data_IF_536039682858
#
_entry.id   IF_536039682858
#
_cell.length_a   1.000
_cell.length_b   1.000
_cell.length_c   1.000
_cell.angle_alpha   90.00
_cell.angle_beta   90.00
_cell.angle_gamma   90.00
#
_symmetry.space_group_name_H-M   'P 1'
#
loop_
_entity.id
_entity.type
_entity.pdbx_description
1 polymer ?
#
# COMPACT_ATOMS: atom_id res chain seq x y z
N UNK A 1 -52.42 17.03 9.07
CA UNK A 1 -51.16 16.69 9.45
C UNK A 1 -50.43 17.41 8.40
N UNK A 2 -49.52 18.50 8.79
CA UNK A 2 -48.28 18.93 7.91
C UNK A 2 -47.12 18.88 8.61
N UNK A 3 -46.00 17.86 7.38
CA UNK A 3 -44.93 17.71 7.79
C UNK A 3 -44.00 18.87 8.39
N UNK A 4 -43.27 18.69 9.05
CA UNK A 4 -41.96 19.35 9.93
C UNK A 4 -40.63 19.47 9.38
N UNK A 5 -40.56 19.80 8.24
CA UNK A 5 -38.95 20.03 7.12
C UNK A 5 -38.59 21.52 6.71
N UNK A 6 -39.24 22.76 7.64
CA UNK A 6 -38.43 23.63 6.89
C UNK A 6 -38.24 25.07 7.72
N UNK A 7 -37.26 24.69 8.55
CA UNK A 7 -36.76 25.88 8.98
C UNK A 7 -35.56 26.20 9.45
N UNK A 8 -34.52 25.93 8.22
CA UNK A 8 -32.83 26.03 8.88
C UNK A 8 -32.92 27.27 8.39
N UNK A 9 -32.51 28.61 8.82
CA UNK A 9 -32.56 29.95 8.70
C UNK A 9 -31.15 30.12 7.67
N UNK A 10 -31.39 30.14 6.14
CA UNK A 10 -30.19 30.74 5.64
C UNK A 10 -29.98 31.98 5.77
N UNK A 11 -28.55 31.86 6.96
CA UNK A 11 -27.92 32.96 7.38
C UNK A 11 -26.98 33.36 6.46
N UNK A 12 -27.30 34.23 5.29
CA UNK A 12 -26.81 35.01 4.34
C UNK A 12 -25.63 35.60 4.92
N UNK A 13 -24.12 34.70 4.24
CA UNK A 13 -23.30 35.31 4.58
C UNK A 13 -23.38 36.25 3.53
N UNK A 14 -22.80 37.57 2.83
CA UNK A 14 -22.24 38.26 1.90
C UNK A 14 -20.89 38.15 1.28
N UNK A 15 -20.19 37.10 1.53
CA UNK A 15 -19.10 36.90 0.83
C UNK A 15 -18.87 36.78 -0.66
N UNK A 16 -17.83 37.46 -1.38
CA UNK A 16 -17.62 37.50 -2.51
C UNK A 16 -16.86 36.31 -2.95
N UNK A 17 -17.96 35.63 -3.66
CA UNK A 17 -18.17 34.26 -4.30
C UNK A 17 -16.66 33.91 -5.61
N UNK A 18 -15.39 34.44 -5.11
CA UNK A 18 -14.71 33.75 -5.51
C UNK A 18 -14.26 32.11 -5.85
N UNK A 19 -14.56 31.72 -6.95
CA UNK A 19 -14.90 29.85 -6.89
C UNK A 19 -14.09 29.39 -6.41
N UNK A 20 -14.44 28.15 -5.32
CA UNK A 20 -13.78 27.60 -4.08
C UNK A 20 -12.81 26.65 -5.15
N UNK A 21 -11.48 26.67 -5.55
CA UNK A 21 -10.15 25.80 -6.45
C UNK A 21 -10.60 24.66 -5.09
N UNK A 22 -10.27 24.10 -5.86
CA UNK A 22 -9.78 22.42 -4.79
C UNK A 22 -8.10 22.84 -4.39
N UNK A 23 -7.75 22.56 -3.04
CA UNK A 23 -7.05 22.89 -2.71
C UNK A 23 -6.26 21.29 -2.72
N UNK A 24 -5.05 21.59 -3.90
CA UNK A 24 -4.12 20.67 -4.12
C UNK A 24 -2.84 20.54 -3.46
N UNK A 25 -2.74 21.30 -2.68
CA UNK A 25 -1.27 21.49 -1.69
C UNK A 25 -0.48 22.55 -2.77
N UNK A 26 -0.84 23.31 -3.61
CA UNK A 26 -0.40 24.14 -4.46
C UNK A 26 0.70 24.88 -4.13
N UNK A 27 1.99 24.88 -4.76
CA UNK A 27 3.11 26.01 -4.33
C UNK A 27 3.69 26.34 -5.69
N UNK A 28 4.10 27.45 -5.63
CA UNK A 28 4.57 28.56 -6.53
C UNK A 28 5.41 27.65 -8.16
N UNK A 29 6.32 26.32 -6.84
CA UNK A 29 7.69 25.95 -7.95
C UNK A 29 6.34 24.89 -8.73
N UNK A 30 5.75 24.17 -8.35
CA UNK A 30 4.31 23.01 -8.80
C UNK A 30 4.06 24.04 -10.02
N UNK A 31 3.33 25.06 -9.41
CA UNK A 31 2.50 25.91 -10.74
C UNK A 31 3.71 26.13 -11.97
N UNK A 32 4.37 26.38 -11.85
CA UNK A 32 5.82 26.79 -12.75
C UNK A 32 5.70 25.64 -13.38
N UNK A 33 6.40 24.72 -12.79
CA UNK A 33 6.54 23.23 -13.46
C UNK A 33 5.88 22.52 -14.09
N UNK A 34 4.10 22.63 -14.05
CA UNK A 34 3.05 22.32 -15.04
C UNK A 34 3.08 23.41 -15.49
N UNK A 35 2.98 24.39 -15.61
CA UNK A 35 2.80 25.34 -16.67
C UNK A 35 3.55 24.95 -17.85
N UNK A 36 4.88 24.97 -17.73
CA UNK A 36 6.09 24.84 -18.34
C UNK A 36 5.97 23.65 -19.01
N UNK A 37 5.56 22.28 -18.51
CA UNK A 37 4.73 21.45 -18.69
C UNK A 37 3.75 20.94 -20.09
N UNK A 38 2.91 21.98 -19.38
CA UNK A 38 1.66 22.41 -20.55
C UNK A 38 2.36 23.03 -21.59
N UNK A 39 3.07 23.76 -21.88
CA UNK A 39 3.50 24.93 -22.94
C UNK A 39 5.11 23.89 -23.67
N UNK A 40 5.59 23.13 -23.11
CA UNK A 40 6.34 22.36 -23.67
C UNK A 40 6.04 20.78 -24.13
N UNK A 41 5.29 20.16 -23.60
CA UNK A 41 5.01 19.13 -23.54
C UNK A 41 5.97 18.14 -23.20
N UNK A 42 7.13 18.72 -22.56
CA UNK A 42 8.35 17.91 -21.56
C UNK A 42 8.09 17.58 -20.07
N UNK A 43 8.20 16.28 -19.75
CA UNK A 43 7.53 15.56 -18.78
C UNK A 43 8.62 16.10 -17.90
N UNK A 44 8.25 17.14 -16.55
CA UNK A 44 8.78 17.86 -15.92
C UNK A 44 9.69 16.86 -14.39
N UNK A 45 9.82 15.64 -14.64
CA UNK A 45 10.75 14.84 -13.84
C UNK A 45 11.14 13.47 -14.37
N UNK A 46 12.82 13.97 -15.04
CA UNK A 46 13.10 13.17 -15.91
C UNK A 46 13.60 11.43 -14.94
N UNK A 47 13.81 11.53 -13.93
CA UNK A 47 14.10 10.84 -12.85
C UNK A 47 13.06 9.43 -13.30
N UNK A 48 11.79 9.31 -13.16
CA UNK A 48 11.24 8.28 -14.12
C UNK A 48 11.31 7.86 -14.98
N UNK A 49 12.26 7.79 -16.03
CA UNK A 49 12.64 7.67 -17.50
C UNK A 49 11.56 7.39 -18.04
N UNK A 50 10.12 7.76 -18.15
CA UNK A 50 8.72 7.41 -18.88
C UNK A 50 8.96 7.21 -20.53
N UNK A 51 8.72 5.95 -20.89
CA UNK A 51 8.22 6.49 -22.10
C UNK A 51 6.76 5.81 -22.64
N UNK A 52 6.00 6.11 -22.99
CA UNK A 52 5.74 7.10 -23.38
C UNK A 52 5.51 8.20 -22.30
N UNK A 53 5.56 9.72 -22.14
CA UNK A 53 5.00 10.22 -21.34
C UNK A 53 3.77 10.54 -21.18
N UNK A 54 3.19 11.20 -20.63
CA UNK A 54 1.60 12.24 -20.18
C UNK A 54 1.76 12.77 -21.27
N UNK A 55 0.54 12.83 -21.84
CA UNK A 55 0.34 14.33 -23.29
C UNK A 55 -0.28 15.33 -22.26
N UNK A 56 0.28 16.55 -21.75
CA UNK A 56 -0.35 17.40 -20.57
C UNK A 56 -1.51 17.75 -21.59
N UNK A 57 -1.43 18.11 -22.90
CA UNK A 57 -2.91 18.90 -23.59
C UNK A 57 -3.87 18.01 -23.37
N UNK A 58 -4.21 17.14 -22.77
CA UNK A 58 -4.98 15.50 -22.59
C UNK A 58 -5.79 15.74 -21.21
N UNK A 59 -5.17 16.69 -20.21
CA UNK A 59 -5.59 16.75 -19.26
C UNK A 59 -5.60 18.50 -18.80
N UNK A 60 -6.65 18.59 -17.65
CA UNK A 60 -6.65 20.20 -16.92
C UNK A 60 -5.69 20.27 -16.03
N UNK A 61 -5.49 21.37 -15.56
CA UNK A 61 -4.26 21.72 -14.68
C UNK A 61 -4.30 20.97 -13.45
N UNK A 62 -5.44 20.81 -12.95
CA UNK A 62 -5.78 19.87 -11.48
C UNK A 62 -5.42 18.37 -12.10
N UNK A 63 -5.66 18.05 -12.91
CA UNK A 63 -5.34 16.62 -13.63
C UNK A 63 -3.70 16.53 -13.67
N UNK A 64 -3.24 17.40 -14.63
CA UNK A 64 -1.90 17.22 -14.24
C UNK A 64 -0.98 17.31 -13.11
N UNK A 65 -1.75 18.24 -12.14
CA UNK A 65 -0.66 18.43 -10.28
C UNK A 65 -1.15 17.01 -10.05
N UNK A 66 -2.03 16.30 -10.07
CA UNK A 66 -2.31 14.91 -9.72
C UNK A 66 -1.42 13.92 -9.89
N UNK A 67 -1.12 14.08 -11.87
CA UNK A 67 -0.34 13.36 -12.39
C UNK A 67 1.36 13.56 -11.65
N UNK A 68 1.61 14.76 -11.48
CA UNK A 68 2.94 15.28 -10.83
C UNK A 68 3.25 15.02 -9.82
N UNK A 69 1.74 15.24 -8.53
CA UNK A 69 1.95 14.92 -7.15
C UNK A 69 2.35 13.36 -7.12
N UNK A 70 1.84 11.79 -7.87
CA UNK A 70 2.43 10.53 -7.59
C UNK A 70 4.24 10.85 -8.24
N UNK A 71 4.27 11.55 -9.38
CA UNK A 71 5.46 11.18 -10.19
C UNK A 71 6.53 11.76 -8.83
N UNK A 72 6.62 12.84 -7.99
CA UNK A 72 7.58 13.48 -7.39
C UNK A 72 7.55 12.88 -6.29
N UNK A 73 6.30 12.08 -5.15
CA UNK A 73 6.37 10.99 -4.37
C UNK A 73 7.22 10.13 -4.51
N UNK A 74 7.65 9.55 -5.93
CA UNK A 74 8.66 8.66 -6.66
C UNK A 74 10.25 8.98 -6.84
N UNK A 75 10.20 10.32 -7.03
CA UNK A 75 11.27 10.56 -7.56
C UNK A 75 12.03 11.32 -5.99
N UNK A 76 11.40 11.76 -4.66
CA UNK A 76 11.89 12.03 -4.03
C UNK A 76 12.23 10.33 -3.44
N UNK A 77 11.50 9.63 -3.01
CA UNK A 77 11.90 8.46 -2.74
C UNK A 77 12.81 7.79 -3.67
N UNK A 78 13.34 7.70 -4.88
CA UNK A 78 14.33 7.41 -5.53
C UNK A 78 15.93 8.12 -5.06
N UNK A 79 15.74 9.22 -5.07
CA UNK A 79 16.30 9.51 -4.65
C UNK A 79 17.68 9.13 -3.24
N UNK A 80 17.14 8.69 -2.87
CA UNK A 80 17.41 7.94 -0.96
C UNK A 80 17.60 6.46 -1.96
N UNK A 81 16.95 5.73 -2.69
CA UNK A 81 17.28 4.61 -3.32
C UNK A 81 16.23 3.77 -1.97
N UNK A 82 14.84 3.80 -1.80
CA UNK A 82 13.93 3.66 -0.91
C UNK A 82 12.83 3.20 -1.68
N UNK A 83 12.50 2.61 -2.90
CA UNK A 83 11.42 2.36 -3.40
C UNK A 83 10.61 1.11 -3.22
N UNK A 84 11.77 0.43 -2.71
CA UNK A 84 11.31 -0.99 -2.80
C UNK A 84 11.05 -1.25 -1.37
N UNK A 85 10.71 -0.04 -0.50
CA UNK A 85 10.75 -0.47 0.85
C UNK A 85 9.08 0.27 1.46
N UNK A 86 8.07 0.35 -0.19
CA UNK A 86 6.77 0.61 -0.23
C UNK A 86 6.55 -0.13 -0.97
N UNK A 87 4.98 -0.84 -0.66
CA UNK A 87 4.32 -1.88 -1.66
C UNK A 87 4.16 -0.92 -2.63
N UNK A 88 3.91 -0.08 -3.45
CA UNK A 88 3.46 0.76 -4.66
C UNK A 88 3.78 1.44 -5.82
N UNK A 89 5.18 2.17 -4.89
CA UNK A 89 6.27 3.45 -5.52
C UNK A 89 6.83 3.11 -5.98
N UNK A 90 7.38 1.84 -6.48
CA UNK A 90 8.46 1.20 -7.36
C UNK A 90 7.11 0.66 -8.24
N UNK A 91 6.28 0.46 -8.61
CA UNK A 91 5.44 0.41 -9.88
C UNK A 91 5.01 1.59 -10.25
N UNK A 92 5.20 2.59 -9.58
CA UNK A 92 4.67 4.00 -10.50
C UNK A 92 4.97 4.34 -11.93
N UNK A 93 6.52 4.04 -12.03
CA UNK A 93 6.90 4.38 -13.57
C UNK A 93 6.09 3.80 -14.49
N UNK A 94 6.16 2.28 -14.57
CA UNK A 94 5.23 1.34 -15.35
C UNK A 94 4.08 1.82 -15.37
N UNK A 95 3.17 2.26 -14.08
CA UNK A 95 1.78 2.03 -14.07
C UNK A 95 1.84 4.03 -14.50
N UNK A 96 2.67 5.16 -14.80
CA UNK A 96 2.21 5.90 -15.16
C UNK A 96 2.37 5.97 -17.15
N UNK A 97 3.39 5.40 -17.36
CA UNK A 97 3.95 4.53 -18.75
C UNK A 97 2.39 4.08 -19.22
N UNK A 98 1.81 3.40 -18.81
CA UNK A 98 0.65 2.13 -19.32
C UNK A 98 -0.60 3.29 -19.62
N UNK A 99 -0.72 4.35 -18.40
CA UNK A 99 -1.61 5.42 -18.47
C UNK A 99 -1.71 6.16 -19.09
N UNK A 100 -0.07 7.18 -19.49
CA UNK A 100 0.14 7.61 -20.71
C UNK A 100 -0.43 7.45 -22.17
N UNK A 101 -0.72 5.80 -22.30
CA UNK A 101 -1.47 5.24 -23.48
C UNK A 101 -2.58 4.97 -23.28
N UNK A 102 -3.27 4.58 -21.94
CA UNK A 102 -4.67 4.13 -22.26
C UNK A 102 -5.05 5.17 -20.71
N UNK A 103 -6.21 5.48 -21.04
CA UNK A 103 -6.81 7.02 -20.03
C UNK A 103 -7.41 6.14 -19.26
N UNK A 104 -7.91 4.83 -19.02
CA UNK A 104 -9.04 4.40 -17.66
C UNK A 104 -7.77 3.92 -17.10
N UNK A 105 -6.51 3.63 -17.11
CA UNK A 105 -5.86 3.81 -16.27
C UNK A 105 -4.86 5.16 -15.39
N UNK A 106 -5.08 5.90 -16.75
CA UNK A 106 -4.73 7.20 -15.79
C UNK A 106 -5.90 7.94 -15.16
N UNK A 107 -7.41 7.83 -15.12
CA UNK A 107 -8.31 7.76 -14.62
C UNK A 107 -8.02 7.25 -13.03
N UNK A 108 -7.57 6.27 -12.72
CA UNK A 108 -7.67 5.18 -11.80
C UNK A 108 -6.34 5.48 -10.99
N UNK A 109 -5.07 6.09 -11.47
CA UNK A 109 -3.83 6.80 -11.10
C UNK A 109 -4.37 8.40 -10.42
N UNK A 110 -5.28 9.20 -10.79
CA UNK A 110 -5.73 10.26 -10.56
C UNK A 110 -6.52 10.30 -9.75
N UNK A 111 -7.58 9.09 -9.55
CA UNK A 111 -8.55 8.79 -8.50
C UNK A 111 -7.52 8.59 -6.85
N UNK A 112 -6.42 7.98 -6.85
CA UNK A 112 -5.70 7.34 -6.22
C UNK A 112 -4.71 8.32 -5.74
N UNK A 113 -3.76 9.39 -6.45
CA UNK A 113 -3.25 10.73 -6.19
C UNK A 113 -4.31 11.87 -5.39
N UNK A 114 -5.42 11.99 -6.14
CA UNK A 114 -6.51 12.61 -5.31
C UNK A 114 -7.26 12.17 -3.73
N UNK A 115 -7.10 11.07 -3.84
CA UNK A 115 -7.38 10.46 -2.39
C UNK A 115 -6.26 10.31 -1.50
N UNK A 116 -5.05 10.47 -1.76
CA UNK A 116 -3.94 10.73 -0.65
C UNK A 116 -4.01 12.00 -0.33
N UNK A 117 -4.12 13.37 -1.03
CA UNK A 117 -4.27 14.76 -1.21
C UNK A 117 -5.49 15.03 -0.49
N UNK A 118 -6.77 14.13 -0.87
CA UNK A 118 -8.02 14.64 0.30
C UNK A 118 -7.71 14.04 1.24
N UNK A 119 -7.31 13.07 1.60
CA UNK A 119 -6.41 12.53 3.25
C UNK A 119 -5.44 13.36 4.14
N UNK A 120 -5.01 14.36 3.26
CA UNK A 120 -3.94 15.49 3.86
C UNK A 120 -4.58 16.59 4.15
N UNK A 121 -5.71 17.10 3.27
CA UNK A 121 -6.28 18.46 3.43
C UNK A 121 -7.51 18.40 3.59
N UNK A 122 -8.11 17.33 3.60
CA UNK A 122 -10.09 17.27 3.98
C UNK A 122 -10.67 18.32 3.30
N UNK A 123 -10.12 18.24 2.02
CA UNK A 123 -10.87 18.91 1.09
C UNK A 123 -12.18 18.28 0.73
N UNK A 124 -13.28 18.73 0.43
CA UNK A 124 -14.38 18.13 -0.05
C UNK A 124 -14.25 18.06 -1.51
N UNK A 125 -13.92 19.33 -2.08
CA UNK A 125 -13.57 19.36 -3.98
C UNK A 125 -12.67 18.26 -4.22
N UNK A 126 -11.53 18.19 -3.99
CA UNK A 126 -11.05 16.56 -4.13
C UNK A 126 -11.53 15.30 -3.48
N UNK A 127 -12.01 15.32 -2.46
CA UNK A 127 -12.99 14.37 -2.69
C UNK A 127 -14.03 13.78 -3.81
N UNK A 128 -14.74 15.21 -4.29
CA UNK A 128 -14.91 14.90 -5.65
C UNK A 128 -14.44 14.00 -6.22
N UNK A 129 -13.20 14.79 -6.97
CA UNK A 129 -12.22 14.65 -8.05
C UNK A 129 -11.89 12.65 -7.76
N UNK A 130 -11.83 12.66 -6.49
CA UNK A 130 -11.77 11.04 -6.21
C UNK A 130 -12.63 10.34 -6.60
N UNK A 131 -13.64 10.73 -6.14
CA UNK A 131 -15.17 10.03 -6.92
C UNK A 131 -15.17 9.77 -8.76
N UNK A 132 -15.08 11.11 -9.19
CA UNK A 132 -15.11 11.37 -10.37
C UNK A 132 -14.66 10.35 -11.60
N UNK A 133 -13.05 10.17 -11.74
CA UNK A 133 -11.65 9.89 -12.00
C UNK A 133 -12.20 8.19 -11.75
N UNK A 134 -12.48 7.77 -10.01
CA UNK A 134 -12.67 6.17 -10.04
C UNK A 134 -13.68 5.73 -10.79
N UNK A 135 -14.97 6.64 -11.17
CA UNK A 135 -16.02 6.38 -11.79
C UNK A 135 -16.06 6.15 -13.12
N UNK A 136 -14.97 6.90 -13.97
CA UNK A 136 -14.35 6.69 -14.89
C UNK A 136 -13.19 5.42 -14.98
N UNK A 137 -12.44 5.80 -14.50
CA UNK A 137 -11.42 4.14 -14.39
C UNK A 137 -11.97 3.06 -14.43
N UNK A 138 -13.24 2.92 -13.45
CA UNK A 138 -14.29 1.39 -13.34
C UNK A 138 -14.83 1.26 -14.62
N UNK A 139 -15.52 2.58 -15.31
CA UNK A 139 -16.31 2.71 -16.50
C UNK A 139 -15.13 2.05 -17.56
N UNK A 140 -14.03 2.23 -17.94
CA UNK A 140 -13.33 1.87 -18.70
C UNK A 140 -12.35 0.52 -18.50
N UNK A 141 -12.52 0.50 -17.23
CA UNK A 141 -11.67 -1.23 -17.21
C UNK A 141 -12.93 -2.11 -17.51
N UNK A 142 -14.21 -2.16 -17.54
CA UNK A 142 -15.47 -2.61 -17.45
C UNK A 142 -15.59 -3.15 -18.45
N UNK A 143 -15.48 -1.27 -19.58
CA UNK A 143 -15.23 -1.77 -21.30
C UNK A 143 -14.42 -2.73 -21.29
N UNK A 144 -12.95 -2.06 -21.13
CA UNK A 144 -11.82 -2.93 -21.59
C UNK A 144 -11.74 -4.42 -21.22
N UNK A 145 -11.85 -4.76 -20.08
CA UNK A 145 -12.71 -6.30 -19.98
C UNK A 145 -13.75 -7.58 -20.78
N UNK A 146 -14.79 -6.30 -21.44
CA UNK A 146 -15.22 -6.79 -22.46
C UNK A 146 -14.77 -7.53 -23.94
N UNK A 147 -13.69 -6.49 -24.11
CA UNK A 147 -12.60 -6.38 -25.30
C UNK A 147 -11.53 -6.82 -25.47
N UNK A 148 -10.86 -8.19 -23.76
CA UNK A 148 -10.03 -8.38 -23.55
C UNK A 148 -9.16 -9.19 -24.71
N UNK A 149 -7.85 -8.46 -24.80
CA UNK A 149 -6.61 -8.79 -25.77
C UNK A 149 -5.48 -9.08 -24.98
N UNK A 150 -4.59 -9.24 -26.07
CA UNK A 150 -2.98 -9.65 -25.72
C UNK A 150 -2.32 -8.12 -24.93
N UNK A 151 -3.22 -7.27 -25.77
CA UNK A 151 -1.98 -5.77 -25.78
C UNK A 151 -2.90 -5.19 -25.03
N UNK A 152 -4.20 -5.27 -24.58
CA UNK A 152 -5.25 -4.57 -23.58
C UNK A 152 -5.28 -5.25 -22.09
N UNK A 153 -4.40 -6.38 -21.79
CA UNK A 153 -4.12 -7.44 -20.29
C UNK A 153 -3.11 -6.53 -19.28
N UNK A 154 -2.28 -5.69 -19.61
CA UNK A 154 -1.34 -5.09 -19.13
C UNK A 154 -2.48 -3.74 -18.30
N UNK A 155 -3.26 -3.46 -19.34
CA UNK A 155 -3.68 -2.18 -18.89
C UNK A 155 -4.99 -2.33 -18.04
N UNK A 156 -5.41 -3.15 -18.48
CA UNK A 156 -6.73 -3.82 -17.63
C UNK A 156 -6.08 -4.24 -15.77
N UNK A 157 -4.80 -4.76 -15.98
CA UNK A 157 -4.32 -5.29 -14.69
C UNK A 157 -3.59 -3.96 -13.93
N UNK A 158 -3.47 -2.86 -14.54
CA UNK A 158 -2.53 -1.77 -13.79
C UNK A 158 -3.67 -1.34 -13.32
N UNK A 159 -4.82 -0.96 -13.88
CA UNK A 159 -6.14 -0.36 -13.40
C UNK A 159 -6.70 -0.95 -12.05
N UNK A 160 -6.92 -2.39 -12.81
CA UNK A 160 -7.30 -3.44 -11.60
C UNK A 160 -6.69 -3.01 -9.85
N UNK A 161 -4.65 -3.10 -10.41
CA UNK A 161 -4.26 -2.93 -8.96
C UNK A 161 -4.54 -1.38 -8.59
N UNK A 162 -4.59 -0.41 -9.34
CA UNK A 162 -4.45 0.56 -8.31
C UNK A 162 -6.05 0.86 -8.04
N UNK A 163 -7.39 0.61 -8.51
CA UNK A 163 -8.32 0.47 -8.23
C UNK A 163 -8.83 -0.33 -6.92
N UNK A 164 -8.09 -1.25 -6.69
CA UNK A 164 -8.00 -2.21 -5.18
C UNK A 164 -7.10 -1.52 -4.57
N UNK A 165 -6.01 -0.65 -4.43
CA UNK A 165 -5.43 -0.22 -3.60
C UNK A 165 -6.52 0.87 -2.69
N UNK A 166 -7.40 1.55 -3.92
CA UNK A 166 -8.11 2.47 -3.33
C UNK A 166 -9.43 2.08 -2.53
N UNK A 167 -10.01 0.63 -2.73
CA UNK A 167 -10.79 0.41 -2.48
C UNK A 167 -11.68 0.06 -0.84
N UNK A 168 -12.50 0.62 -0.64
CA UNK A 168 -13.34 1.28 0.59
C UNK A 168 -14.24 0.41 0.97
N UNK A 169 -14.83 -0.49 0.71
CA UNK A 169 -16.02 -1.99 0.99
C UNK A 169 -15.34 -3.18 0.22
N UNK A 170 -15.74 -4.16 1.47
CA UNK A 170 -15.55 -5.54 1.17
C UNK A 170 -16.03 -5.95 0.01
N UNK A 171 -17.07 -5.36 -0.80
CA UNK A 171 -17.80 -5.56 -2.38
C UNK A 171 -17.35 -5.02 -3.33
N UNK A 172 -16.39 -4.00 -3.20
CA UNK A 172 -15.76 -3.19 -4.46
C UNK A 172 -14.57 -3.78 -4.31
N UNK A 173 -13.82 -4.33 -3.48
CA UNK A 173 -12.44 -4.86 -3.29
C UNK A 173 -12.68 -6.72 -3.92
N UNK A 174 -13.87 -7.07 -3.49
CA UNK A 174 -14.01 -8.59 -4.03
C UNK A 174 -14.70 -8.32 -5.44
N UNK A 175 -14.95 -7.26 -6.26
CA UNK A 175 -15.00 -7.07 -7.19
C UNK A 175 -14.06 -7.00 -8.26
N UNK A 176 -12.98 -6.37 -7.74
CA UNK A 176 -12.23 -6.23 -8.59
C UNK A 176 -10.87 -7.28 -8.49
N UNK A 177 -10.87 -7.78 -7.40
CA UNK A 177 -10.26 -9.13 -7.22
C UNK A 177 -10.36 -10.78 -7.16
N UNK A 178 -11.98 -10.78 -7.51
CA UNK A 178 -12.59 -11.90 -7.61
C UNK A 178 -13.86 -12.11 -8.98
N UNK A 179 -14.62 -10.86 -8.48
CA UNK A 179 -15.71 -10.86 -10.03
C UNK A 179 -17.10 -11.65 -9.57
N UNK A 180 -17.55 -11.53 -7.83
CA UNK A 180 -18.73 -12.03 -8.01
C UNK A 180 -19.57 -11.75 -8.73
N UNK A 181 -20.42 -12.80 -10.05
CA UNK A 181 -21.47 -13.17 -10.48
C UNK A 181 -21.91 -12.55 -12.05
N UNK A 182 -20.62 -12.60 -12.46
CA UNK A 182 -20.95 -12.01 -14.62
C UNK A 182 -20.10 -12.63 -14.88
N UNK A 183 -19.82 -13.28 -15.98
CA UNK A 183 -19.17 -14.18 -17.22
C UNK A 183 -17.96 -13.38 -17.58
N UNK A 184 -17.73 -12.14 -17.51
CA UNK A 184 -16.60 -11.67 -17.93
C UNK A 184 -15.38 -11.07 -16.86
N UNK A 185 -14.74 -11.37 -17.26
CA UNK A 185 -12.66 -11.61 -16.83
C UNK A 185 -12.67 -10.69 -16.12
N UNK A 186 -12.05 -11.87 -15.02
CA UNK A 186 -11.74 -11.13 -13.51
C UNK A 186 -10.39 -11.36 -13.45
N UNK A 187 -9.47 -10.80 -12.65
CA UNK A 187 -8.07 -10.43 -12.62
C UNK A 187 -7.53 -12.17 -12.84
N UNK A 188 -7.76 -13.30 -11.99
CA UNK A 188 -7.66 -14.47 -11.51
C UNK A 188 -7.95 -15.07 -13.30
N UNK A 189 -8.92 -15.03 -14.31
CA UNK A 189 -9.07 -15.08 -15.67
C UNK A 189 -8.72 -14.51 -16.14
N UNK A 190 -7.76 -13.11 -16.26
CA UNK A 190 -6.77 -12.23 -17.07
C UNK A 190 -5.33 -13.28 -16.84
N UNK A 191 -5.27 -13.29 -15.45
CA UNK A 191 -3.58 -14.03 -15.44
C UNK A 191 -3.97 -15.39 -15.96
N UNK A 192 -5.01 -16.13 -15.48
CA UNK A 192 -5.21 -17.38 -16.60
C UNK A 192 -5.46 -17.38 -18.15
N UNK A 193 -5.93 -16.39 -18.22
CA UNK A 193 -6.14 -16.22 -19.99
C UNK A 193 -4.95 -15.89 -20.44
N UNK A 194 -3.86 -15.43 -19.20
CA UNK A 194 -2.50 -14.86 -20.11
C UNK A 194 -1.51 -16.15 -19.76
N UNK A 195 -1.78 -17.25 -19.56
CA UNK A 195 -0.71 -18.92 -18.98
C UNK A 195 0.77 -18.76 -20.03
N UNK A 196 -0.11 -18.29 -21.36
CA UNK A 196 0.67 -18.61 -22.28
C UNK A 196 1.78 -17.38 -23.23
N UNK A 197 1.49 -16.16 -22.12
CA UNK A 197 2.26 -15.37 -22.77
C UNK A 197 2.38 -14.15 -21.69
N UNK A 198 2.61 -14.50 -20.09
CA UNK A 198 2.26 -14.44 -18.83
C UNK A 198 3.85 -13.30 -18.66
N UNK A 199 4.66 -14.34 -19.38
CA UNK A 199 6.28 -13.62 -18.74
C UNK A 199 6.50 -12.73 -19.97
N UNK A 200 5.71 -12.02 -20.57
CA UNK A 200 5.85 -10.83 -21.44
C UNK A 200 5.30 -9.96 -20.58
N UNK A 201 4.08 -9.27 -19.89
CA UNK A 201 3.76 -8.44 -19.23
C UNK A 201 4.79 -7.80 -18.28
N UNK A 202 4.37 -6.77 -17.97
CA UNK A 202 5.32 -5.47 -17.59
C UNK A 202 4.96 -6.20 -16.18
N UNK A 203 4.29 -6.79 -15.35
CA UNK A 203 3.71 -6.89 -14.13
C UNK A 203 4.60 -8.52 -13.92
N UNK A 204 4.91 -9.03 -14.75
CA UNK A 204 5.75 -10.65 -14.30
C UNK A 204 6.07 -10.37 -12.87
N UNK A 205 7.24 -9.26 -12.16
CA UNK A 205 7.46 -9.77 -10.63
C UNK A 205 6.26 -9.28 -9.66
N UNK A 206 5.41 -8.54 -10.40
CA UNK A 206 4.32 -8.04 -9.60
C UNK A 206 3.20 -9.66 -9.11
N UNK A 207 3.04 -10.20 -11.04
CA UNK A 207 2.78 -11.57 -10.61
C UNK A 207 3.22 -12.57 -9.62
N UNK A 208 4.95 -12.43 -9.56
CA UNK A 208 5.24 -13.51 -8.61
C UNK A 208 5.02 -13.44 -7.09
N UNK A 209 4.81 -11.98 -7.11
CA UNK A 209 4.38 -11.73 -5.57
C UNK A 209 2.85 -11.71 -5.09
N UNK A 210 2.49 -11.67 -6.67
CA UNK A 210 0.75 -11.59 -5.90
C UNK A 210 0.37 -13.16 -7.09
N UNK A 211 0.93 -14.29 -7.08
CA UNK A 211 0.54 -15.54 -8.03
C UNK A 211 0.64 -16.19 -6.38
N UNK A 212 1.17 -16.31 -5.61
CA UNK A 212 1.09 -16.83 -4.35
C UNK A 212 -0.38 -16.87 -3.72
N UNK A 213 -1.47 -16.96 -4.11
CA UNK A 213 -2.91 -16.70 -4.20
C UNK A 213 -3.49 -18.07 -4.99
N UNK A 214 -3.43 -19.17 -4.40
CA UNK A 214 -4.57 -19.79 -4.99
C UNK A 214 -6.38 -19.50 -4.65
N UNK A 215 -6.68 -18.43 -5.52
CA UNK A 215 -7.80 -17.47 -6.03
C UNK A 215 -9.06 -18.77 -5.88
N UNK A 216 -8.80 -20.16 -5.72
CA UNK A 216 -10.20 -20.78 -6.18
C UNK A 216 -9.93 -21.81 -4.56
N UNK A 217 -11.46 -21.74 -4.44
CA UNK A 217 -12.07 -22.73 -3.62
C UNK A 217 -11.31 -22.59 -1.96
N UNK A 218 -12.26 -22.38 -1.10
CA UNK A 218 -11.86 -22.78 0.35
C UNK A 218 -12.21 -24.34 -0.02
N UNK A 219 -11.50 -25.39 0.53
CA UNK A 219 -11.89 -26.55 1.59
C UNK A 219 -12.68 -26.10 2.85
N UNK A 220 -13.68 -26.06 3.01
CA UNK A 220 -14.50 -25.61 3.74
C UNK A 220 -14.08 -26.60 5.32
N UNK A 221 -13.16 -26.17 5.60
CA UNK A 221 -12.18 -26.44 7.23
C UNK A 221 -10.82 -26.44 7.40
N UNK A 222 -10.39 -25.73 6.73
CA UNK A 222 -8.83 -26.15 7.39
C UNK A 222 -8.23 -25.03 7.59
N UNK A 223 -8.69 -23.69 8.04
CA UNK A 223 -8.30 -22.27 8.22
C UNK A 223 -8.84 -21.23 8.55
N UNK A 224 -10.46 -22.09 8.97
CA UNK A 224 -11.35 -21.13 10.03
C UNK A 224 -11.80 -21.24 11.28
N UNK A 225 -9.99 -21.22 12.09
CA UNK A 225 -9.82 -20.72 13.27
C UNK A 225 -8.38 -20.26 13.75
N UNK A 226 -8.13 -19.33 14.10
CA UNK A 226 -7.07 -18.87 14.86
C UNK A 226 -6.37 -19.93 15.61
N UNK A 227 -5.17 -20.44 14.92
CA UNK A 227 -4.70 -21.60 16.30
C UNK A 227 -3.87 -20.86 17.22
N UNK A 228 -4.06 -21.87 18.68
CA UNK A 228 -3.79 -21.17 19.88
C UNK A 228 -2.33 -20.16 19.39
N UNK A 229 -1.26 -21.29 18.40
CA UNK A 229 -0.06 -19.79 17.76
C UNK A 229 -0.53 -18.86 17.45
N UNK A 230 -1.92 -18.31 16.89
CA UNK A 230 -2.00 -17.44 16.10
C UNK A 230 -2.44 -16.34 17.23
N UNK A 231 -2.56 -16.62 18.37
CA UNK A 231 -3.33 -16.09 19.72
C UNK A 231 -1.39 -15.27 20.23
N UNK A 232 -0.82 -16.25 20.32
CA UNK A 232 0.81 -15.93 20.86
C UNK A 232 1.71 -15.61 20.03
N UNK A 233 1.71 -15.57 18.52
CA UNK A 233 2.13 -14.62 17.89
C UNK A 233 1.35 -13.28 17.92
N UNK A 234 0.03 -13.05 17.98
CA UNK A 234 -0.32 -11.63 18.64
C UNK A 234 0.12 -10.98 19.54
N UNK A 235 0.36 -11.94 20.78
CA UNK A 235 0.82 -11.53 21.78
C UNK A 235 2.42 -10.42 21.99
N UNK A 236 2.89 -11.40 20.72
CA UNK A 236 4.50 -11.53 21.14
C UNK A 236 4.81 -9.86 20.31
N UNK A 237 3.64 -10.28 18.58
CA UNK A 237 4.07 -8.55 17.68
C UNK A 237 3.11 -7.66 18.89
N UNK A 238 2.62 -7.44 19.72
CA UNK A 238 1.85 -6.28 20.60
C UNK A 238 3.11 -6.22 21.75
N UNK A 239 3.93 -6.90 21.96
CA UNK A 239 4.73 -6.41 22.78
C UNK A 239 6.36 -5.95 22.35
N UNK A 240 6.61 -6.37 20.83
CA UNK A 240 7.78 -5.70 20.15
C UNK A 240 7.33 -4.62 19.51
N UNK A 241 6.28 -4.19 19.27
CA UNK A 241 5.74 -3.06 18.79
C UNK A 241 6.35 -1.90 20.13
N UNK A 242 5.27 -2.71 21.08
CA UNK A 242 5.75 -1.80 22.77
C UNK A 242 6.90 -1.73 23.04
N UNK A 243 7.69 -2.57 22.99
CA UNK A 243 9.10 -2.67 23.19
C UNK A 243 9.85 -1.09 22.05
N UNK A 244 9.71 -1.57 20.83
CA UNK A 244 9.72 -0.76 19.97
C UNK A 244 9.28 0.95 20.02
N UNK A 245 7.75 1.00 20.51
CA UNK A 245 7.45 2.20 21.05
C UNK A 245 8.57 3.35 22.38
N UNK A 246 8.90 2.29 23.76
CA UNK A 246 9.83 2.55 25.02
C UNK A 246 11.08 3.32 24.13
N UNK A 247 11.47 2.24 23.10
CA UNK A 247 13.21 2.33 22.41
C UNK A 247 12.80 4.12 21.88
N UNK A 248 12.15 4.03 20.74
CA UNK A 248 11.97 5.84 20.42
C UNK A 248 11.98 6.80 21.04
N UNK A 249 10.52 6.17 22.41
CA UNK A 249 10.69 7.70 23.14
C UNK A 249 11.78 7.82 23.58
N UNK A 250 12.29 7.09 24.40
CA UNK A 250 14.08 7.48 24.60
C UNK A 250 14.95 8.21 23.85
N UNK A 251 14.86 7.78 22.33
CA UNK A 251 15.33 8.70 21.21
C UNK A 251 14.76 10.15 21.31
N UNK A 252 13.30 10.29 21.76
CA UNK A 252 13.19 11.50 21.69
C UNK A 252 12.16 11.46 20.10
N UNK A 253 12.01 10.10 19.59
CA UNK A 253 10.96 10.11 18.48
C UNK A 253 9.63 10.44 18.67
N UNK A 254 9.06 10.54 17.48
CA UNK A 254 7.91 10.36 17.66
C UNK A 254 6.96 9.30 17.52
N UNK A 255 6.48 8.99 18.02
CA UNK A 255 5.57 7.70 18.92
C UNK A 255 4.16 7.36 18.33
N UNK A 256 3.38 8.46 17.76
CA UNK A 256 1.90 8.76 17.46
C UNK A 256 1.57 7.42 16.44
N UNK A 257 2.34 7.55 15.59
CA UNK A 257 1.44 6.60 14.83
C UNK A 257 1.94 5.06 15.32
N UNK A 258 2.73 4.60 16.45
CA UNK A 258 3.12 3.78 16.74
C UNK A 258 1.67 3.23 17.93
N UNK A 259 1.91 4.45 18.45
CA UNK A 259 0.53 4.28 19.42
C UNK A 259 -0.87 3.73 18.67
N UNK A 260 -0.93 4.54 17.60
CA UNK A 260 -2.21 4.36 16.74
C UNK A 260 -2.31 2.80 16.09
N UNK A 261 -0.90 2.00 15.79
CA UNK A 261 -1.00 0.71 15.47
C UNK A 261 -0.88 -0.21 16.87
N UNK A 262 -0.84 0.47 18.04
CA UNK A 262 -0.78 -0.42 19.18
C UNK A 262 -2.44 -0.39 19.56
N UNK A 263 -2.96 0.87 19.59
CA UNK A 263 -4.48 0.57 19.56
C UNK A 263 -5.28 -0.15 18.70
N UNK A 264 -4.65 -0.14 17.25
CA UNK A 264 -5.52 -0.61 16.49
C UNK A 264 -5.22 -2.03 16.31
N UNK A 265 -4.12 -2.96 17.03
CA UNK A 265 -4.10 -4.10 17.05
C UNK A 265 -4.62 -4.83 18.80
N UNK A 266 -4.78 -3.92 19.82
CA UNK A 266 -5.91 -4.43 20.71
C UNK A 266 -7.17 -4.31 20.52
N UNK A 267 -7.75 -3.35 19.63
CA UNK A 267 -9.10 -3.05 18.81
C UNK A 267 -9.43 -4.33 18.35
N UNK A 268 -8.71 -4.95 17.14
CA UNK A 268 -8.84 -6.37 16.18
C UNK A 268 -8.89 -7.57 17.07
N UNK A 269 -8.43 -7.56 18.39
CA UNK A 269 -8.86 -8.82 19.27
C UNK A 269 -10.55 -8.58 19.81
N UNK A 270 -10.86 -7.68 19.62
CA UNK A 270 -12.48 -7.69 19.84
C UNK A 270 -13.44 -7.47 18.47
N UNK A 271 -12.55 -7.91 17.38
CA UNK A 271 -13.48 -8.16 16.55
C UNK A 271 -13.68 -9.62 15.88
N UNK A 272 -15.17 -9.79 16.84
CA UNK A 272 -16.06 -10.85 16.96
C UNK A 272 -15.96 -11.78 15.34
N UNK A 273 -15.47 -13.33 15.46
CA UNK A 273 -15.48 -14.34 14.12
C UNK A 273 -17.20 -14.31 14.17
N UNK A 274 -17.76 -14.13 14.56
CA UNK A 274 -19.70 -13.44 14.58
C UNK A 274 -19.94 -12.55 13.54
N UNK A 275 -18.76 -11.40 13.42
CA UNK A 275 -19.16 -10.38 12.48
C UNK A 275 -19.29 -11.03 10.48
N UNK A 276 -19.92 -10.20 10.10
CA UNK A 276 -20.13 -10.66 8.73
C UNK A 276 -18.35 -10.15 8.45
N UNK A 277 -18.14 -10.76 7.03
CA UNK A 277 -16.57 -10.64 6.22
C UNK A 277 -16.90 -8.80 6.00
N UNK A 278 -17.75 -8.27 5.12
CA UNK A 278 -17.83 -7.22 5.56
C UNK A 278 -17.46 -6.07 6.33
N UNK A 279 -18.39 -6.55 7.48
CA UNK A 279 -18.29 -5.49 8.87
C UNK A 279 -16.70 -5.96 9.10
N UNK A 280 -16.18 -7.06 9.11
CA UNK A 280 -14.49 -7.64 9.68
C UNK A 280 -13.53 -6.43 8.44
N UNK A 281 -13.69 -6.46 7.24
CA UNK A 281 -12.84 -5.50 6.44
C UNK A 281 -13.26 -4.32 6.87
N UNK A 282 -14.20 -3.38 6.88
CA UNK A 282 -14.09 -2.20 7.33
C UNK A 282 -14.30 -1.99 8.78
N UNK A 283 -13.92 -2.87 10.01
CA UNK A 283 -13.34 -2.54 11.11
C UNK A 283 -11.66 -2.49 11.05
N UNK A 284 -10.99 -3.48 9.43
CA UNK A 284 -9.53 -3.52 9.21
C UNK A 284 -8.95 -2.41 8.86
N UNK A 285 -9.88 -1.51 8.28
CA UNK A 285 -9.06 -0.61 7.20
C UNK A 285 -8.35 0.51 7.39
N UNK A 286 -8.54 1.35 8.66
CA UNK A 286 -7.46 2.10 9.05
C UNK A 286 -5.78 1.35 8.47
N UNK A 287 -5.43 0.23 8.57
CA UNK A 287 -4.42 -0.68 8.81
C UNK A 287 -4.35 -0.36 6.96
N UNK A 288 -5.25 -0.96 6.49
CA UNK A 288 -4.38 -0.87 4.68
C UNK A 288 -4.27 0.72 4.56
N UNK A 289 -5.03 1.84 5.22
CA UNK A 289 -4.95 3.13 4.32
C UNK A 289 -3.36 3.52 5.15
N UNK A 290 -3.21 3.48 6.28
CA UNK A 290 -1.66 2.82 6.81
C UNK A 290 -0.82 2.37 6.00
N UNK A 291 -0.76 1.09 5.52
CA UNK A 291 0.35 0.66 4.72
C UNK A 291 0.63 1.49 3.47
N UNK A 292 -0.32 2.08 2.47
CA UNK A 292 0.16 2.63 1.25
C UNK A 292 0.53 4.08 1.54
N UNK A 293 0.32 5.09 2.63
CA UNK A 293 0.64 6.15 2.87
C UNK A 293 2.18 6.72 4.12
N UNK A 294 1.60 5.51 5.23
CA UNK A 294 2.86 5.88 6.25
C UNK A 294 4.00 5.65 5.71
N UNK A 295 4.61 4.36 5.26
CA UNK A 295 5.51 3.81 4.80
C UNK A 295 6.26 5.44 4.10
N UNK A 296 5.43 5.69 3.10
CA UNK A 296 5.96 7.05 2.17
C UNK A 296 6.34 8.20 3.10
N UNK A 297 4.96 8.52 3.75
CA UNK A 297 5.79 9.60 5.05
C UNK A 297 6.58 9.71 5.79
N UNK A 298 7.45 8.38 6.23
CA UNK A 298 8.24 7.57 7.51
C UNK A 298 9.46 8.02 6.56
N UNK A 299 9.45 7.56 5.11
CA UNK A 299 10.68 8.07 4.38
C UNK A 299 10.90 9.25 3.72
N UNK A 300 10.13 9.97 3.79
CA UNK A 300 10.02 11.52 3.38
C UNK A 300 10.60 12.20 4.62
N UNK A 301 10.20 11.72 5.46
CA UNK A 301 10.38 13.10 7.01
C UNK A 301 12.07 12.23 7.44
N UNK A 302 12.41 11.20 7.52
CA UNK A 302 13.36 10.42 8.19
C UNK A 302 14.09 9.22 7.16
N UNK A 303 14.21 9.95 6.09
CA UNK A 303 15.46 9.74 4.94
C UNK A 303 15.80 8.67 4.68
N UNK A 304 14.91 7.11 5.50
CA UNK A 304 15.43 6.21 5.19
C UNK A 304 16.14 5.72 6.41
N UNK A 305 16.15 6.78 7.85
CA UNK A 305 17.03 5.89 8.82
C UNK A 305 17.01 5.21 9.26
N UNK A 306 17.86 4.35 10.39
CA UNK A 306 17.64 3.09 10.68
C UNK A 306 16.18 2.58 11.44
N UNK A 307 16.20 4.18 12.04
CA UNK A 307 14.29 3.40 13.29
C UNK A 307 13.25 3.70 12.25
N UNK A 308 13.03 4.17 11.49
CA UNK A 308 11.99 4.67 10.32
C UNK A 308 12.11 3.07 9.53
N UNK A 309 13.10 2.51 9.55
CA UNK A 309 13.12 1.55 8.56
C UNK A 309 12.11 0.10 9.73
N UNK A 310 12.79 0.16 10.07
CA UNK A 310 12.37 -0.59 11.56
C UNK A 310 10.44 -0.70 11.98
N UNK A 311 10.69 1.01 12.30
CA UNK A 311 9.02 0.92 12.20
C UNK A 311 8.01 0.52 11.25
N UNK A 312 8.81 0.95 9.91
CA UNK A 312 8.24 0.43 8.49
C UNK A 312 7.91 -1.29 8.71
N UNK A 313 9.24 -1.79 9.25
CA UNK A 313 8.85 -3.24 9.28
C UNK A 313 7.74 -3.98 9.92
N UNK A 314 7.45 -3.48 10.98
CA UNK A 314 7.05 -3.66 12.18
C UNK A 314 5.61 -3.23 12.11
N UNK A 315 5.28 -2.67 11.31
CA UNK A 315 3.81 -1.93 10.32
C UNK A 315 3.09 -3.02 9.61
N UNK A 316 4.52 -3.55 8.61
CA UNK A 316 4.40 -4.46 7.99
C UNK A 316 3.88 -6.47 8.15
N UNK A 317 4.81 -6.32 9.57
CA UNK A 317 4.46 -7.45 10.45
C UNK A 317 2.86 -7.77 10.67
N UNK A 318 2.58 -6.35 11.45
CA UNK A 318 1.19 -6.13 11.47
C UNK A 318 0.11 -7.01 10.93
N UNK A 319 0.86 -6.37 9.76
CA UNK A 319 -0.28 -6.76 8.42
C UNK A 319 0.10 -8.26 7.91
N UNK A 320 1.09 -8.89 8.28
CA UNK A 320 1.01 -10.23 8.16
C UNK A 320 0.33 -10.91 9.24
N UNK A 321 0.33 -10.68 10.14
CA UNK A 321 -0.48 -11.32 11.76
C UNK A 321 -1.91 -11.22 11.33
N UNK A 322 -2.15 -10.21 10.99
CA UNK A 322 -3.90 -9.96 10.40
C UNK A 322 -4.01 -10.54 9.17
N UNK A 323 -3.48 -11.01 8.63
CA UNK A 323 -3.80 -12.03 7.13
C UNK A 323 -3.88 -13.48 8.21
N UNK A 324 -2.89 -13.90 9.12
CA UNK A 324 -2.97 -14.87 9.97
C UNK A 324 -4.59 -15.12 10.52
N UNK A 325 -4.51 -14.36 11.22
CA UNK A 325 -5.83 -14.07 12.18
C UNK A 325 -7.55 -13.83 11.12
N UNK A 326 -7.44 -13.57 10.16
CA UNK A 326 -8.82 -13.21 9.02
C UNK A 326 -8.18 -13.75 7.96
N UNK A 327 -7.91 -14.62 7.75
CA UNK A 327 -7.71 -15.40 6.20
C UNK A 327 -8.69 -15.02 5.31
N UNK A 328 -10.23 -14.90 5.48
CA UNK A 328 -11.25 -14.48 4.79
C UNK A 328 -10.54 -12.95 4.16
N UNK A 329 -10.81 -12.84 5.25
CA UNK A 329 -9.94 -10.70 5.06
C UNK A 329 -8.66 -10.62 5.11
N UNK A 330 -8.01 -11.01 4.78
CA UNK A 330 -6.39 -10.87 4.94
C UNK A 330 -5.47 -10.89 4.00
N UNK A 331 -5.91 -11.34 2.75
CA UNK A 331 -5.71 -11.10 1.40
C UNK A 331 -5.73 -9.90 0.67
N UNK A 332 -7.05 -8.91 1.34
CA UNK A 332 -7.32 -7.69 0.99
C UNK A 332 -6.43 -6.84 1.39
N UNK A 333 -5.53 -7.20 2.79
CA UNK A 333 -5.15 -6.18 3.13
C UNK A 333 -3.25 -6.83 3.07
N UNK A 334 -2.69 -7.20 2.24
CA UNK A 334 -1.50 -7.15 1.05
C UNK A 334 -0.50 -8.04 2.11
N UNK A 335 -0.60 -8.77 3.17
CA UNK A 335 0.32 -9.47 3.79
C UNK A 335 1.78 -9.71 3.25
N UNK A 336 1.44 -10.49 2.43
CA UNK A 336 2.07 -11.36 1.45
C UNK A 336 2.72 -10.36 0.75
N UNK A 337 2.14 -8.91 0.21
CA UNK A 337 2.97 -8.03 -0.72
C UNK A 337 3.97 -7.47 0.43
N UNK A 338 3.71 -7.39 1.65
CA UNK A 338 4.91 -6.75 2.51
C UNK A 338 6.59 -7.83 2.93
N UNK A 339 6.10 -9.21 2.48
CA UNK A 339 7.14 -10.03 2.54
C UNK A 339 8.49 -9.31 2.38
N UNK A 340 8.38 -8.76 0.54
CA UNK A 340 9.89 -7.88 -0.29
C UNK A 340 9.89 -6.87 0.91
N UNK A 341 9.30 -6.02 1.05
CA UNK A 341 9.77 -4.73 1.62
C UNK A 341 10.26 -5.19 3.03
N UNK A 342 10.21 -5.94 3.58
CA UNK A 342 10.94 -6.68 4.89
C UNK A 342 12.08 -6.76 4.74
N UNK A 343 12.47 -7.59 3.71
CA UNK A 343 13.55 -8.49 3.20
C UNK A 343 14.36 -7.49 2.60
N UNK A 344 14.20 -6.50 1.95
CA UNK A 344 14.44 -5.42 1.01
C UNK A 344 15.56 -4.20 2.56
N UNK A 345 14.51 -4.00 3.81
CA UNK A 345 14.66 -3.26 4.62
C UNK A 345 15.71 -3.89 5.29
N UNK A 346 15.92 -5.07 5.72
CA UNK A 346 16.78 -5.75 6.43
C UNK A 346 17.96 -5.55 5.37
N UNK A 347 17.75 -5.96 4.22
CA UNK A 347 19.50 -6.04 3.29
C UNK A 347 19.69 -4.87 3.62
N UNK A 348 18.80 -3.52 3.57
CA UNK A 348 20.12 -2.12 3.53
C UNK A 348 19.70 -1.94 5.57
N UNK A 349 19.29 -2.38 6.38
CA UNK A 349 20.25 -2.56 7.22
C UNK A 349 21.38 -3.34 8.19
N UNK A 350 21.34 -4.42 6.99
CA UNK A 350 22.63 -5.27 7.22
C UNK A 350 23.83 -4.62 6.49
N UNK A 351 23.54 -3.81 5.33
CA UNK A 351 24.34 -3.15 3.94
C UNK A 351 24.77 -1.98 5.02
N UNK A 352 23.89 -1.15 5.82
CA UNK A 352 24.29 0.23 7.01
C UNK A 352 25.32 -0.84 7.96
N UNK A 353 25.31 -1.52 8.68
CA UNK A 353 25.76 -2.22 9.56
C UNK A 353 27.26 -2.46 9.34
N UNK A 354 27.72 -3.14 7.39
CA UNK A 354 29.02 -3.93 7.29
C UNK A 354 29.82 -2.11 7.14
N UNK A 355 29.16 -0.96 6.87
CA UNK A 355 29.53 -0.25 6.10
C UNK A 355 30.26 0.91 7.49
N UNK A 356 29.21 1.22 8.53
CA UNK A 356 29.41 2.10 9.76
C UNK A 356 30.68 1.57 10.56
N UNK A 357 31.86 1.80 11.04
CA UNK A 357 32.82 1.89 12.03
C UNK A 357 32.20 2.10 13.23
N UNK A 358 30.97 2.81 13.64
CA UNK A 358 30.45 3.34 14.78
C UNK A 358 29.50 2.12 15.15
N UNK A 359 29.29 1.09 15.44
CA UNK A 359 28.39 0.11 15.56
C UNK A 359 27.53 0.38 16.66
N UNK A 360 27.71 1.23 17.68
CA UNK A 360 26.63 1.38 18.89
C UNK A 360 25.56 2.02 18.43
N UNK A 361 25.08 2.59 17.29
CA UNK A 361 23.87 3.12 17.17
C UNK A 361 22.72 2.18 16.47
N UNK A 362 23.63 1.14 15.82
CA UNK A 362 23.14 -0.02 14.99
C UNK A 362 22.36 -0.75 15.36
N UNK A 363 22.89 -1.00 16.89
CA UNK A 363 22.67 -2.44 17.59
C UNK A 363 21.41 -2.70 17.32
N UNK A 364 20.36 -1.52 18.27
CA UNK A 364 19.37 -1.65 18.80
C UNK A 364 18.25 -2.25 17.43
N UNK A 365 18.31 -1.12 16.05
CA UNK A 365 17.27 -1.94 15.45
C UNK A 365 17.63 -3.15 14.81
N UNK A 366 18.80 -3.00 14.64
CA UNK A 366 19.66 -4.84 14.46
C UNK A 366 18.89 -5.81 15.03
N UNK A 367 18.57 -5.53 16.55
CA UNK A 367 17.80 -6.50 17.18
C UNK A 367 16.23 -6.42 16.85
N UNK A 368 15.87 -5.39 17.12
CA UNK A 368 14.18 -5.14 16.60
C UNK A 368 14.10 -5.83 15.23
N UNK A 369 14.80 -5.50 14.18
CA UNK A 369 14.54 -6.14 13.04
C UNK A 369 14.49 -7.71 13.09
N UNK A 370 14.82 -8.83 13.75
CA UNK A 370 15.01 -9.79 13.99
C UNK A 370 13.65 -10.75 14.18
N UNK A 371 12.70 -9.67 14.70
CA UNK A 371 11.28 -10.10 14.44
C UNK A 371 10.32 -10.31 13.60
N UNK A 372 10.55 -8.98 12.74
CA UNK A 372 9.29 -8.70 11.51
C UNK A 372 10.15 -10.05 10.67
N UNK A 373 11.55 -10.78 10.46
CA UNK A 373 12.18 -11.52 9.36
C UNK A 373 11.49 -13.34 10.05
N UNK A 374 11.54 -13.58 11.58
CA UNK A 374 11.29 -14.36 12.10
C UNK A 374 9.48 -15.02 11.82
N UNK A 375 9.10 -13.52 11.31
CA UNK A 375 7.91 -13.51 11.24
C UNK A 375 7.06 -13.95 9.68
N UNK A 376 7.94 -13.33 8.61
CA UNK A 376 8.30 -13.95 7.44
C UNK A 376 8.62 -15.32 7.52
N UNK A 377 9.19 -15.74 8.42
CA UNK A 377 9.80 -16.94 7.54
C UNK A 377 8.36 -17.93 8.36
N UNK A 378 8.16 -17.64 9.89
CA UNK A 378 7.13 -18.51 10.46
C UNK A 378 5.68 -18.59 9.00
N UNK A 379 5.50 -16.89 8.64
CA UNK A 379 4.12 -16.85 7.50
C UNK A 379 4.60 -17.94 6.70
N UNK A 380 6.00 -17.68 5.48
CA UNK A 380 6.24 -18.74 4.59
C UNK A 380 6.08 -20.18 5.15
N UNK A 381 6.57 -20.71 5.93
CA UNK A 381 6.29 -22.17 6.23
C UNK A 381 4.79 -22.46 6.46
N UNK A 382 3.84 -22.08 6.96
CA UNK A 382 2.74 -21.71 7.49
C UNK A 382 1.86 -22.18 5.62
N UNK A 383 2.85 -21.37 4.72
CA UNK A 383 2.32 -21.46 3.77
C UNK A 383 2.39 -22.76 2.58
N UNK A 384 3.71 -23.14 3.35
CA UNK A 384 4.12 -24.16 2.46
C UNK A 384 5.23 -23.76 1.46
N UNK A 385 5.79 -22.66 1.56
CA UNK A 385 6.85 -21.99 0.91
C UNK A 385 7.96 -22.87 1.35
N UNK A 386 8.64 -23.36 0.41
CA UNK A 386 10.11 -23.85 0.93
C UNK A 386 11.15 -22.31 0.63
N UNK A 387 11.41 -22.63 1.72
CA UNK A 387 12.28 -21.62 1.96
C UNK A 387 13.74 -21.91 0.73
N UNK A 388 13.22 -20.30 0.09
CA UNK A 388 14.96 -19.65 -0.56
C UNK A 388 16.25 -20.49 0.21
N UNK A 389 17.36 -21.10 -0.34
CA UNK A 389 18.29 -21.30 0.25
C UNK A 389 18.77 -20.22 1.46
N UNK A 390 19.05 -20.63 2.74
CA UNK A 390 19.93 -20.30 3.77
C UNK A 390 20.40 -19.19 3.60
N UNK A 391 20.10 -17.84 3.57
CA UNK A 391 21.24 -16.56 3.67
C UNK A 391 22.33 -17.00 4.72
N UNK A 392 23.80 -17.00 4.65
CA UNK A 392 24.70 -17.72 5.30
C UNK A 392 25.12 -17.11 6.14
N UNK A 393 24.48 -16.36 7.18
CA UNK A 393 25.27 -15.18 7.35
C UNK A 393 24.49 -14.46 8.54
N UNK A 394 23.56 -15.47 9.16
CA UNK A 394 22.89 -15.17 10.26
C UNK A 394 23.85 -16.49 11.49
N UNK A 395 24.12 -15.89 12.75
CA UNK A 395 24.47 -16.20 13.64
C UNK A 395 23.65 -16.83 14.74
N UNK A 396 23.58 -18.58 14.52
CA UNK A 396 21.99 -19.03 14.92
C UNK A 396 22.22 -18.95 16.34
N UNK A 397 21.07 -18.45 17.12
CA UNK A 397 20.82 -18.66 18.28
C UNK A 397 20.51 -20.17 18.99
N UNK A 398 21.71 -20.56 19.14
CA UNK A 398 22.20 -22.05 20.14
C UNK A 398 20.68 -21.37 21.44
N UNK A 399 19.88 -22.41 21.92
CA UNK A 399 18.94 -22.24 23.06
C UNK A 399 19.84 -23.19 23.94
N UNK A 400 21.04 -23.42 23.85
CA UNK A 400 21.52 -24.54 24.71
C UNK A 400 22.60 -23.85 25.24
N UNK A 401 22.49 -23.21 26.19
CA UNK A 401 23.83 -22.66 27.08
C UNK A 401 23.01 -22.36 28.34
N UNK A 402 22.03 -22.64 28.74
CA UNK A 402 22.10 -22.97 30.37
C UNK A 402 23.39 -23.46 30.93
N UNK A 403 24.34 -22.92 31.05
CA UNK A 403 25.33 -22.90 32.15
C UNK A 403 25.56 -22.50 33.19
N UNK A 404 25.08 -22.77 34.32
CA UNK A 404 24.88 -22.60 35.45
C UNK A 404 26.82 -21.92 36.04
N UNK A 405 27.07 -21.69 37.33
CA UNK A 405 28.47 -21.77 38.09
C UNK A 405 28.83 -20.34 38.27
N UNK A 406 29.76 -19.94 39.31
CA UNK A 406 29.37 -20.49 40.50
C UNK A 406 28.87 -18.73 41.00
#
# INVERSE_FOLDING_TARGET
FRCPYNDVLVTHSSGSSTPVKPDLMWTPQIEVALIEWQRTGIFPLPCLGLYPTPRPHLYSLEDLRLIHHLATLYCELATIDVNNFTLWTRHIPTLLQIGASTPFVMHALLAFSAMHIHSLTDCPLVGGMVYEHRGLALKGLQEAISLFSRETSDAILAASFVLSWQATDWRSWIKLMQGTSSPLLTRSKVIGAMDSWKHESQFGDLFAETSTFPLVSPSPGKYLRPRADDLGAFQRTLEQIQHMEAYLKHRKEDTAHIQDLVGFLRGSRKISPTLSIAQQFERLQPLRTWLFWRPVSYLQHYHGSPNSLVVIAHLYTAALLMERLFPEVGAAYFGSLTISPIEEITRRLMSINVSNDTKCELQTPLKLIVFPIDMVDEFRGGMGWAQPEEMPFLPQHDPSNSFIIP
#
